data_IF_829128757238
#
_entry.id   IF_829128757238
#
_cell.length_a   1.000
_cell.length_b   1.000
_cell.length_c   1.000
_cell.angle_alpha   90.00
_cell.angle_beta   90.00
_cell.angle_gamma   90.00
#
_symmetry.space_group_name_H-M   'P 1'
#
loop_
_entity.id
_entity.type
_entity.pdbx_description
1 polymer ?
#
# COMPACT_ATOMS: atom_id res chain seq x y z
N UNK A 1 5.75 -15.89 11.15
CA UNK A 1 4.32 -16.26 11.21
C UNK A 1 3.58 -14.48 11.15
N UNK A 2 3.87 -13.73 11.91
CA UNK A 2 3.83 -12.01 11.74
C UNK A 2 3.84 -11.33 10.77
N UNK A 3 5.09 -11.81 10.34
CA UNK A 3 4.77 -10.88 8.81
C UNK A 3 3.95 -11.61 7.16
N UNK A 4 3.87 -12.58 7.40
CA UNK A 4 2.82 -13.01 6.39
C UNK A 4 1.26 -12.18 6.24
N UNK A 5 0.88 -11.92 7.30
CA UNK A 5 -0.59 -11.05 7.72
C UNK A 5 -0.55 -9.24 7.67
N UNK A 6 0.50 -8.89 7.68
CA UNK A 6 0.63 -7.63 7.27
C UNK A 6 1.16 -7.27 5.62
N UNK A 7 1.78 -8.72 5.00
CA UNK A 7 1.82 -9.03 3.47
C UNK A 7 0.96 -9.29 2.88
N UNK A 8 -0.27 -9.65 3.28
CA UNK A 8 -1.26 -10.30 2.90
C UNK A 8 -2.00 -9.69 1.92
N UNK A 9 -2.19 -8.85 2.13
CA UNK A 9 -2.57 -7.55 0.95
C UNK A 9 -1.98 -7.31 -0.45
N UNK A 10 -0.40 -7.10 0.21
CA UNK A 10 0.51 -7.00 -1.08
C UNK A 10 0.75 -8.09 -1.78
N UNK A 11 0.61 -9.32 -1.00
CA UNK A 11 0.74 -11.05 -1.77
C UNK A 11 -0.42 -10.78 -2.78
N UNK A 12 -1.75 -10.52 -2.27
CA UNK A 12 -3.00 -10.62 -3.16
C UNK A 12 -3.49 -9.87 -4.10
N UNK A 13 -2.69 -8.97 -4.19
CA UNK A 13 -2.39 -8.11 -5.28
C UNK A 13 -1.43 -8.18 -6.04
N UNK A 14 -0.39 -8.46 -5.64
CA UNK A 14 0.82 -9.38 -6.82
C UNK A 14 0.13 -10.24 -7.31
N UNK A 15 -0.58 -11.63 -6.72
CA UNK A 15 -0.81 -12.62 -7.12
C UNK A 15 -1.60 -12.39 -8.36
N UNK A 16 -2.90 -11.59 -8.19
CA UNK A 16 -4.01 -10.83 -9.14
C UNK A 16 -3.77 -10.26 -10.43
N UNK A 17 -2.72 -8.98 -9.83
CA UNK A 17 -1.97 -8.64 -11.20
C UNK A 17 -1.09 -9.85 -11.90
N UNK A 18 -0.23 -11.10 -11.79
CA UNK A 18 0.40 -11.71 -12.42
C UNK A 18 -0.66 -12.44 -13.05
N UNK A 19 -2.48 -13.09 -12.03
CA UNK A 19 -2.96 -13.96 -13.49
C UNK A 19 -3.50 -12.94 -14.22
N UNK A 20 -3.63 -11.38 -14.09
CA UNK A 20 -4.36 -10.86 -15.22
C UNK A 20 -3.01 -10.37 -16.10
N UNK A 21 -2.20 -11.30 -16.33
CA UNK A 21 -0.63 -11.24 -17.51
C UNK A 21 0.07 -9.87 -16.66
N UNK A 22 -0.13 -9.17 -16.11
CA UNK A 22 1.22 -8.25 -15.63
C UNK A 22 2.25 -8.64 -15.09
N UNK A 23 2.87 -7.83 -15.78
CA UNK A 23 4.63 -8.09 -15.07
C UNK A 23 4.35 -7.30 -13.87
N UNK A 24 4.91 -7.88 -12.51
CA UNK A 24 4.89 -7.50 -11.47
C UNK A 24 6.51 -7.29 -10.62
N UNK A 25 6.79 -6.07 -10.35
CA UNK A 25 7.95 -5.90 -9.79
C UNK A 25 7.46 -4.91 -8.25
N UNK A 26 8.30 -5.57 -7.72
CA UNK A 26 8.18 -4.84 -6.04
C UNK A 26 9.56 -4.33 -5.62
N UNK A 27 9.16 -3.44 -3.96
CA UNK A 27 9.84 -3.31 -2.94
C UNK A 27 9.88 -4.02 -1.87
N UNK A 28 10.72 -3.96 -1.44
CA UNK A 28 10.71 -4.36 0.19
C UNK A 28 12.22 -4.11 1.14
N UNK A 29 11.75 -3.69 2.74
CA UNK A 29 13.00 -3.44 3.11
C UNK A 29 14.59 -4.51 3.28
N UNK A 30 14.15 -5.24 3.33
CA UNK A 30 15.52 -6.28 4.19
C UNK A 30 15.90 -7.34 3.20
N UNK A 31 14.58 -8.07 2.47
CA UNK A 31 15.24 -9.33 1.49
C UNK A 31 14.49 -9.37 -0.07
N UNK A 32 15.12 -10.11 -0.68
CA UNK A 32 15.52 -9.94 -1.91
C UNK A 32 14.58 -11.14 -2.92
N UNK A 33 13.69 -12.15 -1.60
CA UNK A 33 12.80 -13.15 -2.33
C UNK A 33 11.83 -12.89 -2.90
N UNK A 34 11.96 -14.25 -4.04
CA UNK A 34 10.95 -13.50 -4.69
C UNK A 34 10.10 -14.79 -5.03
N UNK A 35 8.77 -14.53 -5.07
CA UNK A 35 7.55 -15.57 -4.75
C UNK A 35 7.36 -15.96 -6.49
N UNK A 36 7.23 -16.74 -6.73
CA UNK A 36 6.34 -17.61 -8.57
C UNK A 36 6.21 -16.37 -9.52
N UNK A 37 4.98 -15.61 -8.63
CA UNK A 37 3.90 -14.39 -9.21
C UNK A 37 4.56 -12.95 -9.09
N UNK A 38 6.05 -12.64 -8.43
CA UNK A 38 6.71 -11.51 -9.16
C UNK A 38 7.84 -11.91 -9.94
N UNK A 39 7.94 -10.81 -10.65
CA UNK A 39 8.87 -11.37 -11.88
C UNK A 39 10.72 -10.47 -10.96
N UNK A 40 10.73 -9.11 -10.48
CA UNK A 40 11.80 -8.90 -9.63
C UNK A 40 11.29 -8.45 -8.36
N UNK A 41 11.79 -8.30 -7.31
CA UNK A 41 11.84 -7.92 -6.33
C UNK A 41 12.94 -6.97 -5.69
N UNK A 42 13.15 -5.87 -5.72
CA UNK A 42 14.67 -4.74 -5.31
C UNK A 42 14.02 -4.16 -3.56
N UNK A 43 15.44 -3.79 -3.29
CA UNK A 43 15.50 -3.15 -1.73
C UNK A 43 14.87 -1.96 -2.14
N UNK A 44 14.74 -1.07 -0.68
CA UNK A 44 14.07 -0.14 -0.97
C UNK A 44 14.39 1.41 -1.24
N UNK A 45 16.23 1.60 -1.81
CA UNK A 45 16.50 2.56 -2.28
C UNK A 45 16.21 2.32 -3.64
N UNK A 46 16.04 0.96 -4.06
CA UNK A 46 15.41 0.98 -6.08
C UNK A 46 14.25 1.47 -6.02
N UNK A 47 13.35 1.70 -4.86
CA UNK A 47 12.13 2.73 -5.10
C UNK A 47 12.26 3.52 -6.47
N UNK A 48 12.71 4.59 -6.81
CA UNK A 48 12.94 5.26 -7.64
C UNK A 48 12.98 4.96 -9.11
N UNK A 49 13.76 4.01 -9.36
CA UNK A 49 14.23 3.34 -10.51
C UNK A 49 13.26 2.49 -11.08
N UNK A 50 12.33 1.59 -9.85
CA UNK A 50 11.08 1.10 -10.24
C UNK A 50 9.75 1.78 -10.25
N UNK A 51 9.39 2.70 -9.95
CA UNK A 51 8.82 3.93 -10.21
C UNK A 51 8.74 4.42 -11.56
N UNK A 52 10.15 4.39 -12.54
CA UNK A 52 9.92 4.86 -13.63
C UNK A 52 9.75 3.65 -14.27
N UNK A 53 9.66 2.58 -13.79
CA UNK A 53 9.09 0.89 -15.08
C UNK A 53 7.84 0.85 -14.99
N UNK A 54 7.12 1.57 -13.86
CA UNK A 54 5.70 0.83 -13.63
C UNK A 54 4.72 1.55 -14.33
N UNK A 55 3.55 0.85 -15.15
CA UNK A 55 2.26 1.48 -15.26
C UNK A 55 1.57 1.64 -14.11
N UNK A 56 1.41 0.64 -13.26
CA UNK A 56 0.25 1.22 -12.23
C UNK A 56 1.19 1.19 -10.72
N UNK A 57 1.36 1.82 -9.85
CA UNK A 57 1.96 1.82 -8.89
C UNK A 57 1.23 1.66 -7.81
N UNK A 58 1.33 0.20 -6.94
CA UNK A 58 0.27 0.25 -5.57
C UNK A 58 1.07 -0.02 -4.06
N UNK A 59 0.81 1.29 -3.36
CA UNK A 59 1.11 1.90 -1.81
C UNK A 59 0.63 1.08 -1.29
N UNK A 60 0.47 -0.11 -0.68
CA UNK A 60 0.18 -0.96 1.05
C UNK A 60 1.46 -0.91 1.82
N UNK A 61 2.05 0.28 1.98
CA UNK A 61 2.52 0.39 2.81
C UNK A 61 2.23 0.59 4.10
N UNK A 62 2.86 -0.25 5.34
CA UNK A 62 2.83 0.75 7.27
C UNK A 62 3.12 2.28 6.93
N UNK A 63 2.45 2.82 7.97
CA UNK A 63 2.99 4.19 7.99
C UNK A 63 3.93 3.72 9.36
N UNK A 64 5.08 4.48 9.03
CA UNK A 64 6.23 4.12 10.06
C UNK A 64 7.44 5.40 10.35
N UNK A 65 8.43 6.00 10.24
CA UNK A 65 9.05 7.20 10.41
C UNK A 65 9.78 6.77 8.76
N UNK A 66 10.11 5.41 8.59
CA UNK A 66 10.74 5.06 7.47
C UNK A 66 9.99 5.53 5.92
N UNK A 67 8.82 5.42 6.18
CA UNK A 67 7.77 5.38 5.41
C UNK A 67 6.74 6.50 5.21
N UNK A 68 6.97 7.43 6.54
CA UNK A 68 6.47 8.75 6.02
C UNK A 68 6.43 9.60 5.16
N UNK A 69 5.74 10.32 4.07
CA UNK A 69 6.23 10.86 3.03
C UNK A 69 7.30 10.69 1.90
N UNK A 70 6.77 9.16 1.75
CA UNK A 70 7.74 8.44 1.06
C UNK A 70 7.30 8.72 -0.27
N UNK A 71 5.98 8.91 -0.69
CA UNK A 71 5.69 9.35 -1.76
C UNK A 71 5.49 11.06 -2.15
N UNK A 72 6.67 11.61 -2.17
CA UNK A 72 6.65 12.89 -2.43
C UNK A 72 6.52 13.43 -3.99
N UNK A 73 6.91 14.68 -3.76
CA UNK A 73 7.01 15.38 -5.12
C UNK A 73 8.09 14.22 -6.60
N UNK A 74 8.88 13.96 -5.54
CA UNK A 74 10.29 13.40 -6.00
C UNK A 74 9.82 12.09 -6.78
N UNK A 75 9.11 11.31 -5.68
CA UNK A 75 8.58 10.12 -6.17
C UNK A 75 7.87 9.90 -7.37
N UNK A 76 6.59 11.08 -7.39
CA UNK A 76 5.77 11.35 -8.55
C UNK A 76 6.27 11.73 -9.55
N UNK A 77 7.24 12.27 -9.71
CA UNK A 77 8.29 12.85 -11.03
C UNK A 77 8.82 11.83 -11.68
N UNK A 78 9.56 10.93 -11.01
CA UNK A 78 9.54 9.49 -10.89
C UNK A 78 8.85 8.79 -12.13
N UNK A 79 7.49 8.94 -11.70
CA UNK A 79 6.45 7.58 -12.53
C UNK A 79 5.95 7.91 -13.90
N UNK A 80 5.97 7.70 -14.70
CA UNK A 80 5.37 7.83 -16.22
C UNK A 80 4.32 8.60 -16.00
N UNK A 81 3.90 9.68 -16.78
CA UNK A 81 3.12 10.17 -16.90
C UNK A 81 1.82 9.60 -17.26
N UNK A 82 1.78 8.67 -18.06
CA UNK A 82 0.83 7.15 -18.35
C UNK A 82 0.41 6.32 -17.02
N UNK A 83 1.34 6.48 -15.47
CA UNK A 83 0.91 5.67 -14.82
C UNK A 83 -0.17 5.69 -13.82
N UNK A 84 -0.38 5.30 -13.28
CA UNK A 84 -1.66 5.17 -12.10
C UNK A 84 -0.87 5.07 -10.64
N UNK A 85 -1.47 5.63 -9.98
CA UNK A 85 -0.97 5.80 -8.64
C UNK A 85 -2.35 4.65 -7.58
N UNK A 86 -2.33 4.41 -6.95
CA UNK A 86 -3.03 3.50 -5.77
C UNK A 86 -2.52 3.25 -4.61
N UNK A 87 -3.73 3.74 -3.79
CA UNK A 87 -2.80 3.55 -2.22
C UNK A 87 -4.17 3.12 -1.14
N UNK A 88 -3.65 1.77 -0.82
CA UNK A 88 -4.38 1.24 0.09
C UNK A 88 -4.01 0.95 0.90
N UNK A 89 -2.93 1.63 1.58
CA UNK A 89 -1.68 1.36 2.63
C UNK A 89 -1.93 2.38 4.16
N UNK A 90 -1.47 3.46 3.70
CA UNK A 90 -2.09 4.56 5.02
C UNK A 90 -1.35 5.91 4.14
N UNK A 91 -2.71 6.83 4.60
CA UNK A 91 -2.36 8.44 3.91
C UNK A 91 -1.19 8.74 4.16
N UNK A 92 -0.72 8.63 5.34
CA UNK A 92 0.48 9.77 5.55
C UNK A 92 2.04 9.09 4.95
N UNK A 93 2.25 7.67 4.26
CA UNK A 93 3.04 7.66 3.56
C UNK A 93 2.93 8.51 2.10
N UNK A 94 2.17 9.32 2.02
CA UNK A 94 2.01 10.24 0.80
C UNK A 94 1.68 11.51 1.34
N UNK A 95 2.69 12.40 0.48
CA UNK A 95 2.71 14.31 0.45
C UNK A 95 1.21 14.63 -0.06
N UNK A 96 -0.01 14.67 0.36
CA UNK A 96 -1.24 14.67 -0.30
C UNK A 96 -0.74 15.80 -1.25
N UNK A 97 -0.80 17.04 -1.00
CA UNK A 97 -0.42 18.23 -1.84
C UNK A 97 0.77 17.97 -3.13
N UNK A 98 2.02 17.43 -3.19
CA UNK A 98 2.42 17.11 -3.79
C UNK A 98 1.92 15.82 -4.99
N UNK A 99 0.97 14.79 -4.46
CA UNK A 99 0.03 14.46 -5.16
C UNK A 99 -0.95 14.94 -6.06
N UNK A 100 -1.63 15.75 -5.48
CA UNK A 100 -2.35 16.82 -6.15
C UNK A 100 -1.59 17.32 -7.36
N UNK A 101 -0.96 18.37 -6.98
CA UNK A 101 0.38 18.62 -7.89
C UNK A 101 1.05 18.32 -9.08
N UNK A 102 0.63 17.08 -9.17
CA UNK A 102 1.65 16.00 -9.74
C UNK A 102 0.01 15.67 -10.88
N UNK A 103 -0.93 15.39 -10.35
CA UNK A 103 -2.72 14.99 -11.19
C UNK A 103 -2.87 16.31 -11.73
N UNK A 104 -2.33 17.64 -11.23
CA UNK A 104 -3.03 18.93 -12.21
C UNK A 104 -2.32 19.15 -12.67
N UNK A 105 -1.00 18.83 -12.75
CA UNK A 105 0.03 18.99 -13.74
C UNK A 105 0.30 18.20 -15.21
N UNK A 106 -0.31 16.81 -14.88
CA UNK A 106 -0.75 15.62 -15.77
C UNK A 106 0.83 14.52 -15.86
N UNK A 107 0.91 15.11 -14.71
CA UNK A 107 2.50 14.21 -14.41
C UNK A 107 1.94 12.53 -14.15
N UNK A 108 0.81 12.44 -13.72
CA UNK A 108 0.53 10.66 -13.49
C UNK A 108 -0.94 10.55 -14.33
N UNK A 109 -1.62 9.33 -14.59
CA UNK A 109 -2.79 9.54 -15.50
C UNK A 109 -3.78 9.47 -14.77
N UNK A 110 -3.53 9.09 -13.00
CA UNK A 110 -4.80 9.28 -12.35
C UNK A 110 -4.34 8.47 -11.14
N UNK A 111 -5.37 8.51 -9.71
CA UNK A 111 -5.08 8.17 -8.57
C UNK A 111 -6.26 7.69 -8.01
N UNK A 112 -6.10 6.67 -7.60
CA UNK A 112 -7.25 5.60 -6.64
C UNK A 112 -6.40 5.59 -5.20
N UNK A 113 -7.50 6.06 -4.28
CA UNK A 113 -7.33 6.20 -2.76
C UNK A 113 -8.01 5.86 -2.21
N UNK A 114 -8.06 4.82 -1.12
CA UNK A 114 -8.93 4.71 0.17
C UNK A 114 -8.53 4.83 1.36
N UNK A 115 -7.37 5.34 1.46
CA UNK A 115 -6.61 6.75 2.39
C UNK A 115 -6.35 7.75 2.37
N UNK A 116 -6.31 8.90 2.99
CA UNK A 116 -6.08 9.93 2.32
C UNK A 116 -5.14 10.71 3.87
N UNK A 117 -4.13 11.34 4.12
CA UNK A 117 -4.02 12.55 4.85
C UNK A 117 -4.27 14.34 4.60
N UNK A 118 -5.10 14.54 5.42
CA UNK A 118 -5.99 14.28 6.65
C UNK A 118 -6.59 13.41 5.93
N UNK A 119 -7.63 12.21 7.26
CA UNK A 119 -8.77 11.55 7.18
C UNK A 119 -9.40 11.93 8.49
N UNK A 120 -10.48 12.18 8.28
CA UNK A 120 -11.45 11.95 7.12
C UNK A 120 -10.99 13.47 6.36
N UNK A 121 -11.03 13.04 4.68
CA UNK A 121 -10.32 14.32 3.86
C UNK A 121 -11.06 15.29 4.22
N UNK A 122 -10.87 16.42 3.93
CA UNK A 122 -11.74 18.06 4.65
C UNK A 122 -12.63 18.13 3.02
N UNK A 123 -14.12 18.70 2.64
CA UNK A 123 -14.71 18.62 2.05
C UNK A 123 -14.47 19.91 1.31
N UNK A 124 -13.40 20.50 1.11
CA UNK A 124 -12.80 22.00 0.62
C UNK A 124 -11.82 21.10 -0.12
N UNK A 125 -10.91 20.32 0.13
CA UNK A 125 -9.49 19.79 -0.25
C UNK A 125 -9.59 20.20 -1.94
N UNK A 126 -8.24 20.15 -2.30
CA UNK A 126 -8.34 20.07 -3.82
C UNK A 126 -8.24 18.84 -4.50
N UNK A 127 -7.57 17.87 -3.57
CA UNK A 127 -8.08 16.18 -4.09
C UNK A 127 -8.96 16.13 -4.67
N UNK A 128 -10.35 16.90 -3.59
CA UNK A 128 -11.37 16.36 -4.73
C UNK A 128 -12.16 16.79 -5.97
N UNK A 129 -11.14 17.68 -6.28
CA UNK A 129 -11.40 18.25 -7.72
C UNK A 129 -10.08 18.18 -8.91
N UNK A 130 -9.40 17.02 -7.97
CA UNK A 130 -8.01 16.55 -8.85
C UNK A 130 -8.28 15.72 -9.87
N UNK A 131 -8.07 15.91 -11.51
CA UNK A 131 -8.63 14.76 -12.33
C UNK A 131 -8.03 13.47 -12.56
N UNK A 132 -9.11 12.43 -12.76
CA UNK A 132 -8.54 10.99 -12.53
C UNK A 132 -8.20 10.74 -11.47
N UNK A 133 -9.40 11.49 -10.66
CA UNK A 133 -9.28 10.62 -8.99
C UNK A 133 -10.64 9.76 -8.45
N UNK A 134 -10.36 8.46 -7.66
CA UNK A 134 -11.47 7.85 -7.38
C UNK A 134 -10.95 7.65 -5.78
N UNK A 135 -11.85 8.06 -4.75
CA UNK A 135 -11.67 7.96 -3.34
C UNK A 135 -12.69 6.99 -3.17
N UNK A 136 -12.48 6.10 -2.20
CA UNK A 136 -13.03 5.15 -1.37
C UNK A 136 -12.95 5.55 0.11
N UNK A 137 -13.99 5.32 1.14
CA UNK A 137 -13.85 5.76 1.98
C UNK A 137 -13.16 4.76 3.43
N UNK A 138 -12.11 4.34 3.14
CA UNK A 138 -10.60 3.76 3.92
C UNK A 138 -12.31 2.27 3.82
N UNK A 139 -12.40 1.74 2.96
CA UNK A 139 -13.40 0.54 2.73
C UNK A 139 -12.49 -0.82 2.34
N UNK A 140 -11.61 -0.57 1.68
CA UNK A 140 -11.00 -1.88 1.22
C UNK A 140 -10.57 -3.16 2.10
N UNK A 141 -10.97 -3.15 3.70
CA UNK A 141 -11.33 -4.35 4.46
C UNK A 141 -12.38 -4.58 4.71
N UNK A 142 -12.87 -4.35 4.40
CA UNK A 142 -14.56 -4.19 4.49
C UNK A 142 -15.21 -5.16 3.73
N UNK A 143 -14.45 -6.08 2.81
CA UNK A 143 -15.00 -6.83 2.55
C UNK A 143 -15.37 -8.19 3.12
N UNK A 144 -16.48 -8.95 2.78
CA UNK A 144 -17.31 -10.27 3.56
C UNK A 144 -16.54 -11.22 3.89
N UNK A 145 -15.10 -11.33 3.58
CA UNK A 145 -14.00 -11.99 3.56
C UNK A 145 -13.17 -11.75 4.69
N UNK A 146 -13.07 -9.99 5.06
CA UNK A 146 -12.45 -9.83 5.66
C UNK A 146 -12.55 -9.79 6.98
N UNK A 147 -13.89 -9.53 7.69
CA UNK A 147 -14.19 -10.18 8.57
C UNK A 147 -14.40 -11.21 9.22
N UNK A 148 -14.78 -12.37 8.46
CA UNK A 148 -14.60 -14.38 8.36
C UNK A 148 -12.87 -14.42 9.02
N UNK A 149 -12.22 -13.93 8.06
CA UNK A 149 -10.71 -13.92 8.46
C UNK A 149 -10.22 -13.68 9.45
N UNK A 150 -10.44 -12.51 10.26
CA UNK A 150 -10.32 -11.34 11.58
C UNK A 150 -11.32 -12.17 12.64
N UNK A 151 -11.91 -12.56 12.81
CA UNK A 151 -12.71 -13.34 13.38
C UNK A 151 -12.06 -15.04 13.67
N UNK A 152 -11.43 -15.77 12.30
CA UNK A 152 -10.88 -16.36 12.70
C UNK A 152 -9.62 -16.44 13.54
N UNK A 153 -8.57 -15.23 13.12
CA UNK A 153 -7.29 -14.66 14.07
C UNK A 153 -7.62 -14.80 15.29
N UNK A 154 -8.76 -14.13 15.70
CA UNK A 154 -9.36 -13.49 17.01
C UNK A 154 -9.77 -15.03 18.01
N UNK A 155 -10.50 -15.41 17.15
CA UNK A 155 -10.71 -17.45 18.00
C UNK A 155 -9.35 -18.00 18.45
N UNK A 156 -8.58 -17.96 17.36
CA UNK A 156 -7.45 -18.65 17.89
C UNK A 156 -6.58 -18.23 18.46
N UNK A 157 -6.12 -16.38 18.77
CA UNK A 157 -5.41 -15.64 19.35
C UNK A 157 -6.37 -16.10 21.06
N UNK A 158 -7.38 -15.94 21.01
CA UNK A 158 -7.93 -16.41 22.49
C UNK A 158 -7.55 -17.71 22.95
N UNK A 159 -7.49 -18.68 22.11
CA UNK A 159 -7.17 -20.42 22.12
C UNK A 159 -5.86 -20.21 22.72
N UNK A 160 -4.73 -19.39 21.57
CA UNK A 160 -3.70 -19.43 22.20
C UNK A 160 -3.49 -18.86 23.17
N UNK A 161 -3.51 -17.70 23.73
CA UNK A 161 -3.73 -17.01 25.33
C UNK A 161 -4.33 -17.95 26.54
N UNK A 162 -5.07 -18.49 26.27
CA UNK A 162 -5.60 -19.27 27.24
C UNK A 162 -4.78 -20.92 27.62
N UNK A 163 -4.24 -20.83 26.24
CA UNK A 163 -2.64 -21.91 26.61
C UNK A 163 -1.70 -21.55 27.05
N UNK A 164 -1.23 -20.09 27.12
CA UNK A 164 -0.11 -19.60 27.22
C UNK A 164 0.78 -19.73 25.74
N UNK A 165 0.45 -19.86 24.81
CA UNK A 165 0.91 -20.26 23.28
C UNK A 165 1.20 -18.62 22.85
N UNK A 166 2.04 -18.43 22.18
CA UNK A 166 2.57 -17.38 21.32
C UNK A 166 1.22 -17.13 20.43
N UNK A 167 0.97 -15.44 20.59
CA UNK A 167 -0.13 -15.12 19.55
C UNK A 167 0.44 -15.16 18.13
N UNK A 168 -0.77 -15.18 17.40
CA UNK A 168 -0.66 -14.70 15.79
C UNK A 168 -0.07 -13.24 15.68
N UNK A 169 0.21 -12.46 14.50
CA UNK A 169 0.05 -11.19 14.08
C UNK A 169 0.83 -10.26 15.91
N UNK A 170 1.23 -10.74 16.26
CA UNK A 170 1.80 -10.18 17.15
C UNK A 170 2.69 -8.33 16.62
N UNK A 171 2.22 -7.49 17.21
CA UNK A 171 2.48 -5.92 16.39
C UNK A 171 4.44 -6.32 17.27
N UNK A 172 5.22 -5.50 16.86
CA UNK A 172 6.26 -5.20 17.49
C UNK A 172 6.68 -3.93 17.54
N UNK A 173 6.27 -3.03 18.75
CA UNK A 173 6.25 -1.95 18.97
C UNK A 173 7.29 -0.92 18.75
N UNK A 174 8.17 -1.59 18.40
CA UNK A 174 9.48 -0.63 18.12
C UNK A 174 9.41 -0.44 16.66
N UNK A 175 8.79 -1.43 15.78
CA UNK A 175 9.20 -1.27 14.49
C UNK A 175 7.43 -0.46 13.88
N UNK A 176 6.41 0.19 14.64
CA UNK A 176 5.31 0.24 14.80
C UNK A 176 4.01 -0.51 13.69
N UNK A 177 4.92 -1.68 13.46
CA UNK A 177 3.93 -3.01 12.82
C UNK A 177 4.23 -4.73 13.47
#
# INVERSE_FOLDING_TARGET
>A
ASQELLGAARIEIAKRANALGMRVIATRGSSRDKPPYVDYVGLSEELPTLLGQADVVVNALPLTAATQGLFDAKAFARMRPTAYFLNVGRGGTVVTDDLVAALQARRLAGAGLDVTDPEPLPAAHPLWRAPNVVITPHSSSDADLGVETQMRVLRENLRRYLAGDRLLSVVEVARGY
#
